data_IF_502132845742
#
_entry.id   IF_502132845742
#
_cell.length_a   1.000
_cell.length_b   1.000
_cell.length_c   1.000
_cell.angle_alpha   90.00
_cell.angle_beta   90.00
_cell.angle_gamma   90.00
#
_symmetry.space_group_name_H-M   'P 1'
#
loop_
_entity.id
_entity.type
_entity.pdbx_description
1 polymer ?
#
# COMPACT_ATOMS: atom_id res chain seq x y z
N UNK A 1 14.84 -38.97 -38.66
CA UNK A 1 13.73 -37.69 -38.45
C UNK A 1 12.78 -38.22 -37.07
N UNK A 2 12.44 -39.01 -36.97
CA UNK A 2 11.40 -38.82 -35.86
C UNK A 2 11.66 -38.99 -34.29
N UNK A 3 13.18 -39.17 -34.57
CA UNK A 3 13.46 -38.73 -32.97
C UNK A 3 13.94 -37.05 -32.46
N UNK A 4 13.84 -36.36 -33.93
CA UNK A 4 14.28 -34.92 -33.53
C UNK A 4 12.69 -34.58 -33.28
N UNK A 5 11.55 -34.76 -33.67
CA UNK A 5 9.85 -34.26 -33.69
C UNK A 5 10.12 -34.18 -32.12
N UNK A 6 10.25 -35.45 -31.16
CA UNK A 6 10.13 -35.86 -30.08
C UNK A 6 10.80 -34.77 -29.25
N UNK A 7 12.08 -34.47 -29.25
CA UNK A 7 12.88 -33.75 -28.74
C UNK A 7 12.17 -32.36 -28.51
N UNK A 8 11.47 -31.80 -29.80
CA UNK A 8 10.90 -30.13 -30.21
C UNK A 8 9.37 -30.25 -29.48
N UNK A 9 9.02 -31.24 -29.25
CA UNK A 9 8.03 -31.48 -28.10
C UNK A 9 7.90 -31.08 -26.90
N UNK A 10 8.59 -31.70 -26.46
CA UNK A 10 9.49 -32.03 -24.45
C UNK A 10 9.78 -30.51 -24.19
N UNK A 11 10.57 -29.53 -25.26
CA UNK A 11 11.05 -28.54 -24.85
C UNK A 11 9.71 -27.28 -24.98
N UNK A 12 8.83 -27.31 -25.71
CA UNK A 12 7.45 -26.42 -25.69
C UNK A 12 6.73 -26.80 -24.80
N UNK A 13 6.12 -28.21 -23.88
CA UNK A 13 5.97 -28.26 -22.70
C UNK A 13 6.30 -28.26 -21.37
N UNK A 14 8.09 -28.18 -21.05
CA UNK A 14 8.69 -27.63 -20.30
C UNK A 14 9.21 -26.07 -20.47
N UNK A 15 8.62 -25.12 -21.14
CA UNK A 15 8.54 -23.65 -21.49
C UNK A 15 8.00 -22.74 -21.17
N UNK A 16 6.38 -23.26 -20.55
CA UNK A 16 4.92 -22.94 -20.20
C UNK A 16 4.56 -22.78 -18.96
N UNK A 17 5.53 -22.31 -18.03
CA UNK A 17 5.07 -22.05 -16.65
C UNK A 17 5.18 -20.54 -16.26
N UNK A 18 5.33 -19.54 -17.30
CA UNK A 18 5.76 -18.02 -17.17
C UNK A 18 4.99 -17.01 -16.80
N UNK A 19 3.37 -17.32 -17.69
CA UNK A 19 2.68 -16.38 -17.76
C UNK A 19 1.37 -16.90 -16.67
N UNK A 20 0.93 -17.40 -15.57
CA UNK A 20 0.14 -17.46 -14.97
C UNK A 20 0.21 -16.10 -13.77
N UNK A 21 -0.49 -15.23 -13.98
CA UNK A 21 -0.67 -13.80 -12.80
C UNK A 21 -1.60 -14.94 -11.90
N UNK A 22 -1.62 -15.35 -11.08
CA UNK A 22 -2.60 -15.64 -10.42
C UNK A 22 -3.49 -14.45 -9.91
N UNK A 23 -4.49 -14.97 -10.44
CA UNK A 23 -5.44 -13.11 -9.90
C UNK A 23 -6.10 -13.44 -8.60
N UNK A 24 -6.25 -12.04 -7.89
CA UNK A 24 -6.06 -11.54 -6.66
C UNK A 24 -7.19 -12.59 -5.91
N UNK A 25 -7.04 -13.48 -5.11
CA UNK A 25 -7.93 -14.09 -4.05
C UNK A 25 -8.80 -13.67 -3.44
N UNK A 26 -10.00 -13.86 -3.32
CA UNK A 26 -11.12 -13.11 -2.40
C UNK A 26 -10.76 -13.48 -1.11
N UNK A 27 -10.62 -12.85 0.04
CA UNK A 27 -10.34 -13.26 1.56
C UNK A 27 -10.42 -12.00 2.27
N UNK A 28 -9.70 -12.13 3.56
CA UNK A 28 -9.03 -11.75 4.74
C UNK A 28 -7.89 -11.48 4.86
N UNK A 29 -6.89 -10.36 4.60
CA UNK A 29 -5.24 -10.89 4.87
C UNK A 29 -4.81 -9.60 6.02
N UNK A 30 -4.27 -10.46 7.06
CA UNK A 30 -3.83 -9.60 8.09
C UNK A 30 -2.39 -10.06 8.31
N UNK A 31 -1.37 -8.84 9.91
CA UNK A 31 -0.76 -9.10 9.49
C UNK A 31 -0.12 -9.75 10.84
N UNK A 32 1.26 -10.30 11.52
CA UNK A 32 1.89 -11.33 12.25
C UNK A 32 0.96 -10.62 13.90
N UNK A 33 0.79 -9.10 13.59
CA UNK A 33 0.71 -9.40 15.46
C UNK A 33 -1.49 -9.37 15.11
N UNK A 34 -1.93 -9.74 14.39
CA UNK A 34 -3.51 -9.99 14.28
C UNK A 34 -3.49 -11.64 13.67
N UNK A 35 -2.74 -12.22 13.65
CA UNK A 35 -2.55 -13.60 13.55
C UNK A 35 -2.44 -13.99 12.09
N UNK A 36 -2.14 -13.14 11.16
CA UNK A 36 -1.99 -13.64 9.62
C UNK A 36 -0.52 -13.36 9.16
N UNK A 37 -0.34 -13.65 7.72
CA UNK A 37 0.89 -13.60 7.52
C UNK A 37 1.45 -12.53 6.27
N UNK A 38 0.33 -11.56 6.30
CA UNK A 38 1.01 -10.53 5.44
C UNK A 38 2.01 -9.27 6.68
N UNK A 39 3.19 -9.26 5.90
CA UNK A 39 4.48 -8.46 6.58
C UNK A 39 3.83 -7.15 6.71
N UNK A 40 4.31 -6.51 7.58
CA UNK A 40 4.04 -5.11 8.41
C UNK A 40 5.02 -4.62 7.64
N UNK A 41 4.85 -2.91 7.32
CA UNK A 41 5.33 -2.40 6.32
C UNK A 41 6.40 -1.34 6.56
N UNK A 42 6.64 -0.60 6.00
CA UNK A 42 7.25 1.27 5.99
C UNK A 42 7.04 2.08 4.92
N UNK A 43 6.77 3.07 5.56
CA UNK A 43 5.72 4.12 4.40
C UNK A 43 6.83 5.39 4.40
N UNK A 44 6.71 6.12 3.55
CA UNK A 44 7.16 7.69 3.33
C UNK A 44 6.44 8.51 2.60
N UNK A 45 6.23 9.74 3.30
CA UNK A 45 5.67 10.83 2.33
C UNK A 45 6.89 11.98 2.01
N UNK A 46 6.32 11.83 1.04
CA UNK A 46 7.70 13.08 0.25
C UNK A 46 6.96 14.51 0.13
N UNK A 47 7.78 15.19 0.07
CA UNK A 47 7.03 17.07 -0.29
C UNK A 47 8.06 17.57 -0.75
N UNK A 48 7.58 18.78 -1.83
CA UNK A 48 8.54 20.02 -2.31
C UNK A 48 9.60 21.00 -1.42
N UNK A 49 9.17 20.73 -0.36
CA UNK A 49 10.40 21.51 0.61
C UNK A 49 10.65 21.05 2.02
N UNK A 50 11.56 21.60 2.90
CA UNK A 50 11.32 21.31 3.64
C UNK A 50 10.28 21.75 4.73
N UNK A 51 9.83 21.03 5.73
CA UNK A 51 8.98 21.08 6.83
C UNK A 51 7.23 21.35 6.26
N UNK A 52 7.07 21.43 5.00
CA UNK A 52 6.35 21.81 4.59
C UNK A 52 5.75 21.35 2.85
N UNK A 53 4.72 22.30 2.08
CA UNK A 53 4.18 22.10 1.03
C UNK A 53 3.51 21.25 -0.36
N UNK A 54 3.31 21.18 -1.05
CA UNK A 54 2.35 20.26 -2.07
C UNK A 54 3.39 19.93 -3.44
N UNK A 55 2.64 19.14 -4.15
CA UNK A 55 2.00 18.22 -3.39
C UNK A 55 2.66 16.77 -2.53
N UNK A 56 1.75 16.56 -1.44
CA UNK A 56 2.61 15.54 -1.32
C UNK A 56 2.42 13.78 -1.36
N UNK A 57 3.26 13.51 -1.51
CA UNK A 57 3.57 11.85 -2.27
C UNK A 57 3.47 10.95 -1.41
N UNK A 58 2.30 9.77 -0.99
CA UNK A 58 2.10 8.59 -0.68
C UNK A 58 3.43 7.48 -0.91
N UNK A 59 3.96 6.59 -0.42
CA UNK A 59 4.85 5.52 -1.02
C UNK A 59 4.45 4.65 0.48
N UNK A 60 4.13 3.27 0.35
CA UNK A 60 4.51 2.35 1.37
C UNK A 60 4.86 1.20 0.96
N UNK A 61 5.24 0.29 1.91
CA UNK A 61 6.19 -1.15 1.03
C UNK A 61 5.96 -2.15 1.94
N UNK A 62 5.82 -3.48 1.63
CA UNK A 62 5.67 -4.16 2.80
C UNK A 62 7.39 -4.85 3.07
N UNK A 63 7.39 -4.82 4.44
CA UNK A 63 8.98 -5.39 4.90
C UNK A 63 9.43 -6.49 5.74
N UNK A 64 10.27 -7.04 5.17
CA UNK A 64 10.26 -8.71 5.45
C UNK A 64 11.22 -8.76 6.28
N UNK A 65 11.83 -7.25 6.41
CA UNK A 65 13.43 -7.58 7.59
C UNK A 65 14.72 -7.45 6.53
N UNK A 66 15.03 -7.29 4.97
CA UNK A 66 16.07 -7.56 4.08
C UNK A 66 15.25 -6.29 3.33
N UNK A 67 14.34 -7.01 2.73
CA UNK A 67 13.80 -6.31 1.17
C UNK A 67 12.26 -5.42 1.33
N UNK A 68 12.50 -4.56 0.86
CA UNK A 68 11.10 -3.84 0.57
C UNK A 68 9.96 -3.97 -0.63
N UNK A 69 9.04 -4.25 -0.35
CA UNK A 69 8.14 -4.48 -1.70
C UNK A 69 7.98 -5.84 -2.07
N UNK A 70 7.91 -7.26 -1.04
CA UNK A 70 7.96 -8.27 -1.35
C UNK A 70 6.76 -9.22 -1.17
N UNK A 71 5.55 -8.53 -0.72
CA UNK A 71 4.67 -8.81 -0.57
C UNK A 71 3.44 -7.83 -1.03
N UNK A 72 3.33 -6.82 -0.91
CA UNK A 72 2.88 -5.30 -1.25
C UNK A 72 2.99 -3.78 -1.20
N UNK A 73 3.25 -3.05 -2.13
CA UNK A 73 3.72 -1.86 -2.42
C UNK A 73 2.47 -0.93 -2.91
N UNK A 74 2.37 0.14 -1.93
CA UNK A 74 0.99 1.17 -2.05
C UNK A 74 2.38 2.50 -2.70
N UNK A 75 1.62 2.92 -4.28
CA UNK A 75 2.76 4.25 -4.84
C UNK A 75 1.71 5.00 -5.09
N UNK A 76 2.40 5.89 -5.10
CA UNK A 76 1.90 7.42 -5.77
C UNK A 76 0.63 8.07 -5.39
N UNK A 77 -0.06 7.84 -4.34
CA UNK A 77 -0.88 8.39 -4.15
C UNK A 77 -0.59 9.85 -3.49
N UNK A 78 -1.28 10.94 -4.03
CA UNK A 78 -1.31 12.30 -3.93
C UNK A 78 -2.05 13.82 -3.36
N UNK A 79 -1.31 14.46 -2.02
CA UNK A 79 -2.00 15.07 -1.74
C UNK A 79 -1.64 16.59 -2.18
N UNK A 80 -2.77 16.88 -3.29
CA UNK A 80 -2.36 18.04 -3.76
C UNK A 80 -2.59 19.53 -3.53
N UNK A 81 -3.62 19.39 -2.61
CA UNK A 81 -3.97 20.40 -1.50
C UNK A 81 -3.83 20.01 -0.01
N UNK A 82 -3.57 20.77 1.42
CA UNK A 82 -4.01 20.17 2.65
C UNK A 82 -5.14 20.85 3.46
N UNK A 83 -5.32 20.64 4.16
CA UNK A 83 -5.95 21.04 4.99
C UNK A 83 -5.29 21.67 6.33
N UNK A 84 -5.99 22.61 7.16
CA UNK A 84 -5.18 22.98 8.40
C UNK A 84 -5.30 21.78 9.61
N UNK A 85 -4.29 21.56 10.09
CA UNK A 85 -4.42 20.57 11.13
C UNK A 85 -5.17 20.94 12.36
N UNK A 86 -5.66 20.52 13.30
CA UNK A 86 -6.02 20.31 13.90
C UNK A 86 -5.31 20.49 15.53
N UNK A 87 -5.42 22.08 16.05
CA UNK A 87 -4.34 22.30 17.33
C UNK A 87 -4.98 22.53 18.58
N UNK A 88 -6.23 21.44 18.57
CA UNK A 88 -7.76 21.68 19.58
C UNK A 88 -6.71 21.43 20.95
N UNK A 89 -5.53 20.32 20.93
CA UNK A 89 -4.75 19.82 21.74
C UNK A 89 -3.08 20.05 22.14
N UNK A 90 -3.12 21.55 21.05
CA UNK A 90 -1.34 21.98 20.97
C UNK A 90 -1.81 23.63 21.97
N UNK A 91 -0.79 23.88 22.82
CA UNK A 91 -0.59 24.99 23.36
C UNK A 91 0.58 26.05 23.01
N UNK A 92 -0.09 26.55 22.05
CA UNK A 92 0.80 27.58 20.92
C UNK A 92 1.95 28.66 21.89
N UNK A 93 1.44 28.57 23.39
CA UNK A 93 2.66 29.49 24.01
C UNK A 93 3.50 28.51 24.66
N UNK A 94 3.68 27.52 24.99
CA UNK A 94 4.17 26.76 25.34
C UNK A 94 5.46 25.71 24.84
N UNK A 95 4.57 25.61 23.16
CA UNK A 95 5.28 24.65 21.86
C UNK A 95 4.37 23.16 22.20
N UNK A 96 3.80 22.97 23.12
CA UNK A 96 3.71 21.64 24.06
C UNK A 96 2.35 21.35 23.59
N UNK A 97 2.21 19.90 23.18
CA UNK A 97 1.04 19.34 22.74
C UNK A 97 0.92 18.29 21.57
N UNK A 98 -0.80 17.76 21.15
CA UNK A 98 -0.43 17.28 19.92
C UNK A 98 -1.17 18.20 18.99
N UNK A 99 -0.99 17.89 17.60
CA UNK A 99 -1.18 18.21 16.55
C UNK A 99 -1.81 17.29 15.19
N UNK A 100 -2.88 17.26 15.24
CA UNK A 100 -3.51 15.92 14.47
C UNK A 100 -3.07 16.76 13.36
N UNK A 101 -3.00 15.93 11.73
CA UNK A 101 -3.00 16.34 11.09
C UNK A 101 -3.44 15.03 9.96
N UNK A 102 -5.01 15.67 9.34
CA UNK A 102 -5.70 14.74 8.13
C UNK A 102 -5.09 15.09 6.83
N UNK A 103 -4.59 13.65 6.38
CA UNK A 103 -3.97 13.94 4.94
C UNK A 103 -5.23 12.95 4.11
N UNK A 104 -5.31 13.70 3.01
CA UNK A 104 -6.04 13.11 1.70
C UNK A 104 -5.29 13.01 0.54
N UNK A 105 -4.59 11.40 0.27
CA UNK A 105 -3.89 10.97 -1.04
C UNK A 105 -4.97 10.60 -2.40
N UNK A 106 -5.10 11.30 -2.87
CA UNK A 106 -5.83 10.80 -4.62
C UNK A 106 -5.11 10.20 -5.42
N UNK A 107 -6.01 8.84 -5.90
CA UNK A 107 -5.08 8.08 -6.37
C UNK A 107 -4.28 7.34 -6.07
N UNK A 108 -3.11 6.52 -6.77
CA UNK A 108 -2.13 5.90 -6.58
C UNK A 108 -2.62 4.40 -7.01
N UNK A 109 -1.68 3.58 -6.81
CA UNK A 109 -1.77 2.13 -7.02
C UNK A 109 -1.03 1.29 -5.80
N UNK A 110 -2.45 0.30 -5.73
CA UNK A 110 -1.88 -0.86 -4.90
C UNK A 110 -0.94 -2.30 -6.09
N UNK A 111 0.10 -2.87 -5.51
CA UNK A 111 0.59 -3.99 -6.13
C UNK A 111 0.49 -5.38 -5.02
N UNK A 112 0.12 -6.07 -5.11
CA UNK A 112 0.43 -7.40 -4.42
C UNK A 112 1.00 -8.40 -5.54
N UNK A 113 2.07 -9.00 -4.73
CA UNK A 113 3.08 -9.56 -4.63
C UNK A 113 2.34 -11.50 -4.96
N UNK A 114 3.15 -12.12 -5.48
CA UNK A 114 2.77 -13.98 -5.26
C UNK A 114 3.12 -14.47 -3.61
N UNK A 115 2.87 -14.60 -2.95
CA UNK A 115 3.53 -14.94 -1.53
C UNK A 115 2.75 -16.05 -1.11
N UNK A 116 3.28 -17.32 -0.79
CA UNK A 116 2.68 -18.81 -0.93
C UNK A 116 2.28 -18.58 0.50
N UNK A 117 2.58 -18.21 1.57
CA UNK A 117 2.00 -17.88 3.06
C UNK A 117 1.20 -17.12 3.40
N UNK A 118 0.86 -16.19 1.78
CA UNK A 118 -0.11 -15.50 2.55
C UNK A 118 -1.53 -16.00 1.34
N UNK A 119 -1.24 -16.15 0.24
CA UNK A 119 -2.24 -17.10 -0.70
C UNK A 119 -2.90 -16.07 -1.34
N UNK A 120 -2.88 -14.86 -1.56
CA UNK A 120 -3.67 -13.80 -2.13
C UNK A 120 -3.61 -13.44 -3.73
N UNK A 121 -3.00 -14.33 -4.36
CA UNK A 121 -2.44 -14.29 -6.03
C UNK A 121 -1.51 -12.78 -5.89
N UNK A 122 -2.00 -12.42 -6.82
CA UNK A 122 -1.27 -11.32 -7.48
C UNK A 122 -1.70 -10.11 -8.57
N UNK A 123 -1.71 -9.09 -8.17
CA UNK A 123 -2.31 -8.41 -9.12
C UNK A 123 -2.20 -6.45 -9.14
N UNK A 124 -2.42 -5.62 -10.05
CA UNK A 124 -2.43 -4.25 -9.32
C UNK A 124 -4.07 -4.27 -9.85
N UNK A 125 -4.10 -2.58 -8.51
CA UNK A 125 -5.01 -2.11 -8.12
C UNK A 125 -4.91 -0.46 -8.25
N UNK A 126 -5.64 -0.09 -8.78
CA UNK A 126 -5.91 1.35 -9.00
C UNK A 126 -6.74 2.12 -7.45
N UNK A 127 -6.49 3.01 -6.83
CA UNK A 127 -6.76 3.66 -5.19
C UNK A 127 -7.70 4.23 -5.50
N UNK A 128 -8.66 4.18 -4.72
CA UNK A 128 -9.57 5.83 -4.80
C UNK A 128 -8.85 6.81 -3.64
N UNK A 129 -8.70 6.57 -2.64
CA UNK A 129 -8.48 7.77 -1.86
C UNK A 129 -8.02 6.94 -0.58
N UNK A 130 -6.71 7.86 -0.50
CA UNK A 130 -6.18 6.68 1.13
C UNK A 130 -6.21 8.09 1.98
N UNK A 131 -7.23 7.86 3.08
CA UNK A 131 -6.83 8.44 4.44
C UNK A 131 -5.63 8.61 5.18
N UNK A 132 -5.39 9.71 5.76
CA UNK A 132 -3.94 9.65 6.62
C UNK A 132 -4.30 10.19 7.68
N UNK A 133 -4.85 9.38 8.88
CA UNK A 133 -4.72 10.44 10.72
C UNK A 133 -3.48 10.30 11.15
N UNK A 134 -2.80 11.46 11.37
CA UNK A 134 -1.11 11.36 11.96
C UNK A 134 -1.34 12.17 12.89
N UNK A 135 -0.84 12.02 14.03
CA UNK A 135 -0.60 13.18 15.62
C UNK A 135 0.77 13.08 15.72
N UNK A 136 1.26 14.37 15.81
CA UNK A 136 2.09 14.47 16.01
C UNK A 136 2.14 15.30 17.85
N UNK A 137 3.04 14.58 18.42
CA UNK A 137 3.28 15.45 20.12
C UNK A 137 4.63 16.60 19.83
N UNK A 138 4.37 17.12 20.37
CA UNK A 138 5.25 18.23 20.41
C UNK A 138 5.68 18.58 21.79
N UNK A 139 6.94 18.95 21.86
CA UNK A 139 7.45 19.58 23.62
C UNK A 139 8.31 20.65 23.25
N UNK A 140 7.97 21.94 23.63
CA UNK A 140 8.80 23.35 23.63
C UNK A 140 9.01 22.97 22.18
N UNK A 141 7.99 23.03 21.07
CA UNK A 141 8.30 23.17 19.79
C UNK A 141 9.23 22.00 18.87
N UNK A 142 9.69 21.23 19.56
CA UNK A 142 10.17 20.04 18.96
C UNK A 142 9.22 19.24 19.04
N UNK A 143 8.99 18.46 17.83
CA UNK A 143 8.18 16.94 17.94
C UNK A 143 9.07 15.74 18.56
N UNK A 144 8.37 14.72 19.29
CA UNK A 144 9.12 14.03 20.00
C UNK A 144 8.24 12.68 19.78
N UNK A 145 7.18 12.53 19.26
CA UNK A 145 6.53 11.23 18.69
C UNK A 145 5.60 11.44 17.95
N UNK A 146 5.21 10.44 16.95
CA UNK A 146 4.25 10.80 16.01
C UNK A 146 3.50 9.24 15.67
N UNK A 147 2.12 9.27 15.83
CA UNK A 147 1.70 7.73 15.45
C UNK A 147 0.96 8.55 14.11
N UNK A 148 0.42 7.26 13.04
CA UNK A 148 -0.51 7.32 12.52
C UNK A 148 -1.33 6.13 11.64
N UNK A 149 -2.65 6.36 11.60
CA UNK A 149 -3.05 5.26 10.78
C UNK A 149 -4.39 6.02 9.50
N UNK A 150 -3.79 5.14 8.50
CA UNK A 150 -4.62 5.05 7.46
C UNK A 150 -5.28 3.87 6.58
N UNK A 151 -6.62 3.98 6.08
CA UNK A 151 -7.59 3.56 5.16
C UNK A 151 -6.96 4.02 3.45
N UNK A 152 -7.67 2.75 3.25
CA UNK A 152 -7.56 3.57 1.42
C UNK A 152 -8.84 1.98 1.06
N UNK A 153 -9.36 2.21 -0.50
CA UNK A 153 -10.25 1.79 -1.12
C UNK A 153 -9.83 1.58 -2.53
N UNK A 154 -9.99 0.35 -3.35
CA UNK A 154 -9.59 0.51 -4.86
C UNK A 154 -10.29 -0.63 -5.04
N UNK A 155 -9.77 -0.51 -7.15
CA UNK A 155 -10.19 -2.02 -7.68
C UNK A 155 -8.79 -2.71 -8.70
N UNK A 156 -8.59 -3.92 -8.86
CA UNK A 156 -7.83 -4.43 -9.00
C UNK A 156 -8.14 -4.40 -10.30
N UNK A 157 -7.16 -4.13 -11.47
CA UNK A 157 -6.79 -4.02 -12.36
C UNK A 157 -7.04 -4.88 -13.29
N UNK A 158 -7.49 -4.97 -14.52
CA UNK A 158 -8.25 -5.76 -15.14
C UNK A 158 -9.56 -7.07 -14.79
N UNK A 159 -9.80 -7.01 -13.56
CA UNK A 159 -10.64 -7.19 -12.97
C UNK A 159 -11.64 -6.79 -12.17
N UNK A 160 -13.11 -7.50 -11.70
CA UNK A 160 -14.20 -7.43 -10.75
C UNK A 160 -14.06 -7.26 -9.47
N UNK A 161 -12.78 -7.34 -9.33
CA UNK A 161 -12.06 -7.35 -7.88
C UNK A 161 -12.16 -6.11 -7.34
N UNK A 162 -12.67 -5.81 -6.14
CA UNK A 162 -12.13 -4.36 -5.23
C UNK A 162 -11.42 -4.90 -3.75
N UNK A 163 -11.02 -3.63 -3.52
CA UNK A 163 -9.83 -3.94 -1.89
C UNK A 163 -10.27 -2.88 -0.69
N UNK A 164 -10.09 -3.27 0.33
CA UNK A 164 -9.67 -2.14 1.12
C UNK A 164 -8.36 -2.67 2.05
N UNK A 165 -7.59 -1.62 2.17
CA UNK A 165 -6.43 -1.97 2.47
C UNK A 165 -6.14 -0.48 4.39
N UNK A 166 -5.85 -1.26 4.81
CA UNK A 166 -6.16 -0.22 6.13
C UNK A 166 -4.67 -0.29 6.78
N UNK A 167 -3.85 0.34 7.86
CA UNK A 167 -3.15 0.48 8.76
C UNK A 167 -3.68 0.91 10.34
N UNK A 168 -3.86 -0.24 10.68
CA UNK A 168 -4.05 0.09 12.46
C UNK A 168 -3.30 1.15 13.22
N UNK A 169 -2.33 1.00 13.25
CA UNK A 169 -1.22 2.02 13.47
C UNK A 169 -0.04 1.34 13.05
N UNK A 170 0.91 3.36 12.64
CA UNK A 170 2.20 3.55 12.12
C UNK A 170 2.59 4.70 12.96
N UNK A 171 4.01 3.97 12.74
CA UNK A 171 4.92 5.12 13.92
C UNK A 171 6.17 6.12 13.28
N UNK A 172 6.20 6.93 13.42
CA UNK A 172 6.70 7.89 12.28
C UNK A 172 8.54 7.72 12.96
N UNK A 173 9.67 7.63 12.67
CA UNK A 173 11.13 7.15 12.49
C UNK A 173 11.52 8.46 12.12
N UNK A 174 11.55 9.03 11.51
CA UNK A 174 12.12 10.04 10.91
C UNK A 174 11.74 11.29 9.93
N UNK A 175 12.59 12.47 9.53
CA UNK A 175 11.98 13.42 8.45
C UNK A 175 13.11 14.39 8.31
N UNK A 176 13.44 14.58 7.25
CA UNK A 176 14.43 15.22 6.46
C UNK A 176 13.83 17.06 6.82
N UNK A 177 15.00 17.90 7.35
CA UNK A 177 16.26 17.12 7.47
C UNK A 177 17.17 17.09 8.57
N UNK A 178 16.42 16.98 9.69
CA UNK A 178 17.10 16.31 10.97
C UNK A 178 17.36 14.84 11.30
N UNK A 179 17.03 14.06 9.98
CA UNK A 179 17.89 12.89 9.49
C UNK A 179 17.87 12.67 8.32
N UNK A 180 18.93 11.74 7.68
CA UNK A 180 18.91 11.26 6.83
C UNK A 180 17.63 10.09 6.73
N UNK A 181 17.23 10.00 5.69
CA UNK A 181 15.89 8.32 5.47
C UNK A 181 17.07 7.11 4.90
N UNK A 182 17.13 6.19 5.48
CA UNK A 182 17.53 4.87 5.58
C UNK A 182 17.08 4.47 4.14
N UNK A 183 18.22 3.78 3.70
CA UNK A 183 17.63 2.83 2.24
C UNK A 183 16.89 1.70 2.55
N UNK A 184 16.09 1.26 3.98
CA UNK A 184 15.41 -0.07 3.94
C UNK A 184 13.77 0.94 4.04
N UNK A 185 13.76 2.30 3.94
CA UNK A 185 12.27 2.76 3.77
C UNK A 185 12.06 3.08 2.35
N UNK A 186 10.69 3.26 2.07
CA UNK A 186 10.62 3.59 0.55
C UNK A 186 10.90 4.88 0.27
N UNK A 187 11.46 4.73 -1.01
CA UNK A 187 11.77 6.13 -1.70
C UNK A 187 10.70 7.42 -1.64
N UNK A 188 11.01 8.36 -1.61
CA UNK A 188 10.44 9.80 -1.90
C UNK A 188 10.14 9.86 -3.38
N UNK A 189 8.79 10.02 -4.01
CA UNK A 189 8.32 9.91 -5.14
C UNK A 189 7.95 11.36 -5.33
N UNK A 190 8.36 11.64 -6.57
CA UNK A 190 8.16 12.83 -7.26
C UNK A 190 6.27 12.79 -7.70
N UNK A 191 5.99 14.29 -8.10
CA UNK A 191 4.14 14.34 -8.71
C UNK A 191 4.11 13.20 -9.90
N UNK A 192 5.02 13.23 -10.34
CA UNK A 192 4.91 12.51 -11.63
C UNK A 192 5.17 10.35 -10.98
N UNK A 193 4.95 9.97 -9.98
CA UNK A 193 5.44 8.90 -9.30
C UNK A 193 6.78 8.84 -9.73
N UNK A 194 7.95 9.00 -10.43
CA UNK A 194 9.39 9.14 -10.12
C UNK A 194 9.71 9.12 -9.44
N UNK A 195 10.94 8.58 -8.58
CA UNK A 195 12.17 8.69 -7.43
C UNK A 195 12.12 10.28 -7.61
N UNK A 196 11.71 10.60 -6.50
CA UNK A 196 11.99 12.16 -6.38
C UNK A 196 13.55 12.49 -6.81
N UNK A 197 14.36 13.87 -7.30
CA UNK A 197 15.54 13.62 -7.46
C UNK A 197 16.58 14.16 -6.10
N UNK A 198 17.65 14.20 -6.16
CA UNK A 198 18.47 14.58 -5.34
C UNK A 198 17.88 16.07 -4.36
N UNK A 199 17.89 17.15 -5.35
CA UNK A 199 17.53 18.12 -4.49
C UNK A 199 16.28 18.17 -3.59
N UNK A 200 14.89 17.26 -3.82
CA UNK A 200 13.87 17.36 -3.62
C UNK A 200 13.60 16.26 -2.34
N UNK A 201 14.38 15.67 -2.20
CA UNK A 201 14.59 14.37 -1.02
C UNK A 201 14.01 14.90 0.79
N UNK A 202 12.60 15.50 0.67
CA UNK A 202 12.05 15.96 1.64
C UNK A 202 10.80 15.04 2.39
N UNK A 203 10.94 14.82 3.43
CA UNK A 203 9.87 14.30 3.51
C UNK A 203 9.95 13.48 5.14
N UNK A 204 8.66 12.43 5.48
CA UNK A 204 8.77 12.07 6.76
C UNK A 204 8.69 10.52 6.08
N UNK A 205 9.27 9.58 6.72
CA UNK A 205 9.28 8.02 7.11
C UNK A 205 8.75 7.46 8.47
N UNK A 206 8.15 6.09 7.83
CA UNK A 206 7.87 5.48 9.75
C UNK A 206 7.43 4.21 9.36
N UNK A 207 7.44 3.27 10.57
CA UNK A 207 6.66 1.90 10.17
C UNK A 207 5.40 1.66 10.25
N UNK A 208 4.83 1.09 9.09
CA UNK A 208 3.77 0.44 9.35
C UNK A 208 2.98 -1.37 10.15
N UNK A 209 2.25 -1.07 10.50
CA UNK A 209 1.58 -1.97 11.92
C UNK A 209 0.70 -2.48 11.58
N UNK A 210 0.03 -3.37 12.17
CA UNK A 210 -1.37 -3.59 12.13
C UNK A 210 -2.46 -3.86 10.90
N UNK A 211 -2.14 -4.16 9.49
CA UNK A 211 -2.10 -4.58 8.52
C UNK A 211 -3.76 -5.29 8.06
N UNK A 212 -4.84 -4.64 7.61
CA UNK A 212 -5.72 -5.89 7.34
C UNK A 212 -6.01 -5.28 5.84
N UNK A 213 -5.97 -6.39 4.65
CA UNK A 213 -5.91 -6.42 3.03
C UNK A 213 -7.38 -7.32 3.10
N UNK A 214 -8.46 -6.72 3.02
CA UNK A 214 -9.58 -7.43 2.27
C UNK A 214 -9.72 -7.25 0.59
N UNK A 215 -9.81 -8.33 -0.09
CA UNK A 215 -10.05 -8.68 -1.23
C UNK A 215 -11.70 -8.98 -1.44
N UNK A 216 -12.35 -8.51 -2.56
CA UNK A 216 -13.95 -9.32 -2.70
C UNK A 216 -13.76 -9.16 -4.55
N UNK A 217 -13.63 -10.09 -4.67
CA UNK A 217 -13.86 -11.11 -6.26
C UNK A 217 -15.60 -11.61 -6.14
N UNK A 218 -16.69 -10.52 -6.95
CA UNK A 218 -17.85 -10.86 -6.91
C UNK A 218 -17.55 -12.17 -8.34
N UNK A 219 -18.32 -13.27 -7.79
CA UNK A 219 -18.42 -14.57 -8.45
C UNK A 219 -19.36 -14.32 -9.54
N UNK A 220 -19.63 -14.41 -10.63
CA UNK A 220 -20.43 -14.51 -11.67
C UNK A 220 -21.85 -15.22 -11.49
N UNK A 221 -22.88 -14.58 -11.10
CA UNK A 221 -23.70 -15.39 -10.86
C UNK A 221 -24.21 -16.20 -12.40
N UNK A 222 -23.40 -17.63 -12.86
CA UNK A 222 -24.45 -18.23 -13.74
C UNK A 222 -26.02 -18.67 -13.82
N UNK A 223 -26.62 -17.31 -14.81
CA UNK A 223 -27.76 -17.30 -15.11
C UNK A 223 -28.06 -19.16 -16.01
N UNK A 224 -27.26 -19.73 -16.36
CA UNK A 224 -27.66 -21.25 -16.66
C UNK A 224 -27.58 -22.38 -16.47
N UNK A 225 -27.25 -22.15 -15.04
CA UNK A 225 -27.87 -23.67 -13.65
C UNK A 225 -29.46 -23.16 -13.36
N UNK A 226 -29.69 -21.80 -13.02
CA UNK A 226 -31.03 -22.09 -12.63
C UNK A 226 -32.47 -23.00 -13.89
N UNK A 227 -31.91 -22.13 -14.70
CA UNK A 227 -33.12 -23.37 -15.99
C UNK A 227 -32.84 -24.83 -16.24
N UNK A 228 -31.84 -24.93 -16.07
CA UNK A 228 -31.47 -26.59 -15.93
C UNK A 228 -31.64 -27.31 -14.42
N UNK A 229 -31.86 -26.47 -13.20
CA UNK A 229 -32.26 -27.03 -11.92
C UNK A 229 -33.44 -27.55 -12.19
N UNK A 230 -34.64 -26.40 -13.31
CA UNK A 230 -36.15 -26.30 -12.97
C UNK A 230 -36.50 -27.56 -13.96
N UNK A 231 -35.69 -27.95 -14.98
CA UNK A 231 -36.13 -29.28 -16.18
C UNK A 231 -35.87 -30.34 -15.30
N UNK A 232 -35.30 -30.77 -13.86
CA UNK A 232 -35.38 -31.67 -13.29
C UNK A 232 -36.24 -31.85 -12.49
N UNK A 233 -36.94 -30.89 -12.07
CA UNK A 233 -38.18 -30.79 -11.41
C UNK A 233 -39.79 -31.14 -11.94
N UNK A 234 -39.43 -31.41 -13.35
CA UNK A 234 -40.72 -31.68 -14.04
C UNK A 234 -40.81 -32.56 -14.81
#
# INVERSE_FOLDING_TARGET
MRKLSILLLMIVFTALPLLAVAQPVTGTYVSPNRGGNVFVGRSSVARPTVNSGFPKVFHGQSWNGATLGTQWEMSCGIEAVGQAPDYSQFNQVTGTGFITYHQTFNGGSLTIYPDANVGWGSGTATLNVTQVTSQVFLQNFVPISSSFTAYTSGNFDNSACSLEFAFGNGFGVGETPYAAKPADYPAFLAADCSPADAAHQFGVWGDTNDIVLNIYCPVPTEQSTWGHVKSIYR
#
